data_IF_980771431905
#
_entry.id   IF_980771431905
#
_cell.length_a   1.000
_cell.length_b   1.000
_cell.length_c   1.000
_cell.angle_alpha   90.00
_cell.angle_beta   90.00
_cell.angle_gamma   90.00
#
_symmetry.space_group_name_H-M   'P 1'
#
loop_
_entity.id
_entity.type
_entity.pdbx_description
1 polymer ?
#
# COMPACT_ATOMS: atom_id res chain seq x y z
N UNK A 1 -83.12 1.98 27.68
CA UNK A 1 -81.95 2.98 28.42
C UNK A 1 -80.47 2.65 27.42
N UNK A 2 -80.67 3.80 26.73
CA UNK A 2 -79.80 5.14 26.53
C UNK A 2 -78.38 4.51 26.81
N UNK A 3 -77.41 4.72 26.08
CA UNK A 3 -77.23 5.89 25.95
C UNK A 3 -75.09 5.68 26.11
N UNK A 4 -74.16 5.62 25.30
CA UNK A 4 -72.72 5.67 25.33
C UNK A 4 -72.21 5.55 24.49
N UNK A 5 -72.06 6.85 23.41
CA UNK A 5 -70.41 6.56 22.25
C UNK A 5 -69.41 7.07 23.19
N UNK A 6 -68.49 6.80 23.49
CA UNK A 6 -66.85 7.17 23.66
C UNK A 6 -66.52 8.21 22.58
N UNK A 7 -66.39 9.33 22.73
CA UNK A 7 -65.10 10.35 21.51
C UNK A 7 -64.33 9.66 21.45
N UNK A 8 -63.69 9.17 20.45
CA UNK A 8 -62.09 9.51 19.88
C UNK A 8 -61.69 10.35 19.57
N UNK A 9 -61.10 11.36 20.66
CA UNK A 9 -60.28 12.22 20.63
C UNK A 9 -59.02 12.33 19.71
N UNK A 10 -59.01 12.48 18.31
CA UNK A 10 -57.44 12.53 17.70
C UNK A 10 -57.17 13.79 18.18
N UNK A 11 -55.92 13.64 18.81
CA UNK A 11 -54.69 14.52 18.84
C UNK A 11 -54.19 14.70 17.68
N UNK A 12 -54.49 15.71 16.56
CA UNK A 12 -53.51 15.93 15.30
C UNK A 12 -52.79 16.81 15.88
N UNK A 13 -51.54 16.51 16.38
CA UNK A 13 -49.89 16.84 16.90
C UNK A 13 -49.42 17.52 15.31
N UNK A 14 -50.08 18.93 15.34
CA UNK A 14 -49.07 19.11 13.80
C UNK A 14 -47.57 19.34 14.52
N UNK A 15 -46.58 18.73 14.18
CA UNK A 15 -45.24 19.04 14.02
C UNK A 15 -45.18 19.83 13.06
N UNK A 16 -44.49 21.39 13.74
CA UNK A 16 -43.79 22.53 13.00
C UNK A 16 -42.75 22.16 12.65
N UNK A 17 -42.46 21.17 11.45
CA UNK A 17 -41.74 21.53 10.90
C UNK A 17 -40.82 22.74 10.85
N UNK A 18 -39.51 23.18 11.88
CA UNK A 18 -38.95 24.46 12.11
C UNK A 18 -37.89 24.00 10.85
N UNK A 19 -38.01 24.49 9.19
CA UNK A 19 -37.25 24.42 8.38
C UNK A 19 -36.14 25.63 8.90
N UNK A 20 -35.20 24.94 9.47
CA UNK A 20 -34.05 25.97 9.83
C UNK A 20 -33.41 26.18 8.25
N UNK A 21 -33.68 26.84 7.64
CA UNK A 21 -32.71 27.70 6.89
C UNK A 21 -31.62 27.92 7.40
N UNK A 22 -30.36 27.54 7.21
CA UNK A 22 -29.09 28.15 7.51
C UNK A 22 -28.56 28.83 6.55
N UNK A 23 -28.36 29.80 6.49
CA UNK A 23 -28.00 30.91 5.84
C UNK A 23 -26.63 30.33 5.71
N UNK A 24 -26.46 30.59 4.00
CA UNK A 24 -24.99 30.32 3.43
C UNK A 24 -23.48 30.96 4.04
N UNK A 25 -22.71 30.36 4.88
CA UNK A 25 -21.91 31.30 5.36
C UNK A 25 -20.99 30.91 4.04
N UNK A 26 -20.78 31.67 2.66
CA UNK A 26 -19.89 32.02 1.93
C UNK A 26 -18.08 31.74 2.27
N UNK A 27 -17.97 30.57 2.94
CA UNK A 27 -16.86 30.06 3.12
C UNK A 27 -16.21 29.43 1.78
N UNK A 28 -14.70 29.89 0.68
CA UNK A 28 -14.64 28.82 -0.10
C UNK A 28 -15.03 27.76 0.12
N UNK A 29 -15.64 27.12 -0.23
CA UNK A 29 -16.36 25.71 0.10
C UNK A 29 -15.13 25.01 -1.05
N UNK A 30 -14.26 23.74 -0.35
CA UNK A 30 -13.83 23.11 -1.54
C UNK A 30 -14.58 22.40 -2.05
N UNK A 31 -14.89 22.00 -3.28
CA UNK A 31 -15.78 21.01 -4.14
C UNK A 31 -15.04 19.88 -3.85
N UNK A 32 -15.27 18.59 -3.50
CA UNK A 32 -15.45 17.41 -3.10
C UNK A 32 -15.99 16.76 -4.40
N UNK A 33 -15.53 15.82 -4.85
CA UNK A 33 -14.26 14.90 -4.45
C UNK A 33 -12.90 15.25 -4.92
N UNK A 34 -11.46 14.79 -4.11
CA UNK A 34 -10.49 15.66 -4.13
C UNK A 34 -9.74 14.13 -4.23
N UNK A 35 -8.70 13.59 -5.35
CA UNK A 35 -7.96 12.23 -5.35
C UNK A 35 -6.92 13.18 -5.58
N UNK A 36 -5.68 12.21 -4.74
CA UNK A 36 -4.34 12.63 -5.07
C UNK A 36 -3.59 11.37 -4.87
N UNK A 37 -2.44 11.43 -6.11
CA UNK A 37 -1.52 9.79 -5.76
C UNK A 37 -0.37 10.45 -5.62
N UNK A 38 0.43 9.72 -5.09
CA UNK A 38 1.86 9.57 -6.08
C UNK A 38 2.27 9.16 -7.62
N UNK A 39 3.16 10.15 -8.39
CA UNK A 39 3.54 9.88 -9.32
C UNK A 39 2.11 9.66 -10.21
N UNK A 40 2.82 10.35 -11.65
CA UNK A 40 1.76 10.13 -13.26
C UNK A 40 1.43 8.77 -12.74
N UNK A 41 0.34 8.41 -12.33
CA UNK A 41 -0.12 7.43 -12.51
C UNK A 41 -2.03 8.05 -13.10
N UNK A 42 -2.13 8.39 -13.86
CA UNK A 42 -3.20 9.12 -14.48
C UNK A 42 -4.52 7.84 -14.74
N UNK A 43 -4.25 6.79 -15.03
CA UNK A 43 -5.25 5.66 -14.95
C UNK A 43 -5.68 5.48 -13.58
N UNK A 44 -4.99 5.36 -12.49
CA UNK A 44 -5.32 4.67 -11.40
C UNK A 44 -6.12 6.32 -10.30
N UNK A 45 -5.64 7.17 -10.91
CA UNK A 45 -6.43 8.44 -10.31
C UNK A 45 -7.71 8.44 -11.07
N UNK A 46 -7.79 7.86 -11.87
CA UNK A 46 -9.13 8.43 -12.89
C UNK A 46 -9.79 7.15 -12.61
N UNK A 47 -9.14 5.88 -11.85
CA UNK A 47 -10.40 5.14 -11.80
C UNK A 47 -11.00 5.20 -10.45
N UNK A 48 -10.12 5.82 -9.38
CA UNK A 48 -10.37 6.08 -8.02
C UNK A 48 -11.60 7.68 -8.15
N UNK A 49 -11.18 8.44 -9.11
CA UNK A 49 -11.98 9.62 -9.29
C UNK A 49 -13.25 8.85 -9.74
N UNK A 50 -13.94 8.04 -10.93
CA UNK A 50 -14.79 7.68 -11.36
C UNK A 50 -15.65 6.68 -10.42
N UNK A 51 -14.84 6.20 -9.27
CA UNK A 51 -15.40 5.47 -7.98
C UNK A 51 -16.23 6.45 -7.06
N UNK A 52 -15.28 7.69 -6.35
CA UNK A 52 -15.42 8.47 -5.98
C UNK A 52 -16.86 9.66 -6.18
N UNK A 53 -16.80 9.74 -7.41
CA UNK A 53 -17.72 10.63 -8.40
C UNK A 53 -19.13 10.09 -8.59
N UNK A 54 -18.96 8.76 -8.72
CA UNK A 54 -19.89 7.57 -8.68
C UNK A 54 -20.86 7.59 -7.85
N UNK A 55 -20.60 8.09 -6.24
CA UNK A 55 -21.01 7.94 -5.18
C UNK A 55 -20.46 6.74 -4.20
N UNK A 56 -19.37 6.12 -4.46
CA UNK A 56 -18.91 5.35 -3.69
C UNK A 56 -17.73 5.80 -2.49
N UNK A 57 -17.41 5.54 -1.32
CA UNK A 57 -16.97 5.90 -0.52
C UNK A 57 -15.53 6.12 -0.57
N UNK A 58 -14.85 7.00 0.41
CA UNK A 58 -13.60 7.26 0.23
C UNK A 58 -12.63 5.87 0.17
N UNK A 59 -12.83 4.83 1.03
CA UNK A 59 -11.97 3.70 1.03
C UNK A 59 -12.24 2.99 -0.05
N UNK A 60 -13.68 3.06 -0.76
CA UNK A 60 -12.93 1.98 -2.13
C UNK A 60 -12.94 3.24 -3.14
N UNK A 61 -13.21 4.15 -3.40
CA UNK A 61 -12.42 4.81 -4.04
C UNK A 61 -10.43 4.64 -4.18
N UNK A 62 -10.15 4.62 -3.09
CA UNK A 62 -8.91 3.95 -2.87
C UNK A 62 -8.74 2.83 -3.32
N UNK A 63 -9.38 1.98 -2.84
CA UNK A 63 -9.14 0.33 -3.37
C UNK A 63 -9.25 -0.02 -5.08
N UNK A 64 -10.00 1.00 -5.42
CA UNK A 64 -10.30 0.68 -6.95
C UNK A 64 -8.58 1.71 -7.39
N UNK A 65 -8.78 3.11 -6.93
CA UNK A 65 -7.06 3.17 -7.63
C UNK A 65 -6.16 2.71 -7.73
N UNK A 66 -6.13 2.10 -6.30
CA UNK A 66 -4.46 1.35 -6.12
C UNK A 66 -4.48 0.10 -6.83
N UNK A 67 -5.78 -0.70 -6.83
CA UNK A 67 -5.70 -1.92 -7.51
C UNK A 67 -6.10 -1.69 -9.05
N UNK A 68 -6.27 -0.36 -9.79
CA UNK A 68 -6.00 -0.65 -10.91
C UNK A 68 -4.51 -0.17 -11.33
N UNK A 69 -3.84 0.37 -10.70
CA UNK A 69 -2.00 0.21 -10.57
C UNK A 69 -1.70 -0.76 -10.29
N UNK A 70 -1.68 -1.83 -9.34
CA UNK A 70 -1.50 -2.79 -9.61
C UNK A 70 -1.99 -3.84 -10.42
N UNK A 71 -3.02 -3.76 -11.13
CA UNK A 71 -3.27 -4.58 -12.54
C UNK A 71 -2.42 -3.98 -13.87
N UNK A 72 -2.55 -2.58 -13.79
CA UNK A 72 -1.40 -2.36 -15.26
C UNK A 72 -0.14 -1.95 -14.93
N UNK A 73 0.01 -2.58 -13.79
CA UNK A 73 1.46 -2.27 -12.94
C UNK A 73 2.39 -1.34 -13.38
N UNK A 74 1.90 -0.17 -12.81
CA UNK A 74 2.10 1.20 -12.98
C UNK A 74 3.49 1.29 -13.25
N UNK A 75 4.00 1.55 -14.15
CA UNK A 75 6.08 2.02 -14.95
C UNK A 75 6.75 0.38 -13.95
N UNK A 76 5.66 -0.50 -13.55
CA UNK A 76 6.42 -1.62 -13.54
C UNK A 76 7.09 -2.23 -11.76
N UNK A 77 7.02 -1.65 -11.57
CA UNK A 77 7.25 -1.41 -9.51
C UNK A 77 6.03 -1.96 -8.50
N UNK A 78 4.72 -1.81 -9.37
CA UNK A 78 3.81 -2.04 -8.56
C UNK A 78 2.85 -3.54 -9.18
N UNK A 79 2.48 -3.92 -8.10
CA UNK A 79 2.00 -5.58 -8.35
C UNK A 79 2.61 -5.92 -8.50
N UNK A 80 1.98 -7.33 -9.85
CA UNK A 80 2.83 -8.53 -10.23
C UNK A 80 3.84 -8.21 -11.00
N UNK A 81 4.75 -8.87 -11.26
CA UNK A 81 6.20 -8.42 -11.85
C UNK A 81 6.75 -7.66 -11.46
N UNK A 82 6.71 -6.88 -11.02
CA UNK A 82 7.60 -5.39 -10.24
C UNK A 82 8.66 -6.02 -10.16
N UNK A 83 9.10 -5.19 -8.55
CA UNK A 83 10.47 -5.67 -8.01
C UNK A 83 10.74 -6.54 -7.37
N UNK A 84 11.77 -7.76 -7.77
CA UNK A 84 11.85 -9.14 -7.16
C UNK A 84 12.75 -8.54 -6.23
N UNK A 85 13.09 -9.56 -5.07
CA UNK A 85 14.14 -9.41 -3.65
C UNK A 85 15.41 -10.10 -4.45
N UNK A 86 16.19 -10.55 -3.58
CA UNK A 86 17.75 -11.15 -3.89
C UNK A 86 17.44 -12.22 -4.46
N UNK A 87 16.39 -13.00 -4.03
CA UNK A 87 16.08 -14.59 -4.49
C UNK A 87 15.37 -14.95 -5.65
N UNK A 88 14.91 -13.02 -6.18
CA UNK A 88 14.38 -13.44 -7.68
C UNK A 88 12.87 -13.50 -7.15
N UNK A 89 12.37 -13.32 -6.56
CA UNK A 89 10.88 -13.58 -5.71
C UNK A 89 10.06 -11.79 -5.87
N UNK A 90 9.17 -11.82 -6.57
CA UNK A 90 8.32 -10.34 -6.38
C UNK A 90 7.10 -11.08 -4.78
N UNK A 91 7.34 -9.97 -4.02
CA UNK A 91 6.26 -9.90 -2.90
C UNK A 91 5.34 -8.66 -2.65
N UNK A 92 4.25 -8.22 -2.10
CA UNK A 92 3.37 -7.38 -2.08
C UNK A 92 3.48 -6.67 -0.87
N UNK A 93 3.67 -5.43 -0.74
CA UNK A 93 3.25 -4.82 0.92
C UNK A 93 2.05 -3.67 0.27
N UNK A 94 1.25 -3.61 1.01
CA UNK A 94 -0.25 -2.95 0.54
C UNK A 94 -0.81 -2.48 1.98
N UNK A 95 -1.51 -1.27 2.39
CA UNK A 95 -1.94 -1.28 3.37
C UNK A 95 -3.21 -0.30 2.72
N UNK A 96 -4.55 -0.26 3.78
CA UNK A 96 -5.38 0.77 3.63
C UNK A 96 -6.02 1.49 4.97
N UNK A 97 -6.21 2.75 4.69
CA UNK A 97 -6.97 3.22 6.37
C UNK A 97 -7.85 4.20 5.75
N UNK A 98 -9.33 3.65 7.02
CA UNK A 98 -10.48 4.54 6.57
C UNK A 98 -10.55 5.76 7.78
N UNK A 99 -10.57 7.08 7.08
CA UNK A 99 -9.65 8.57 8.26
C UNK A 99 -11.01 8.36 9.26
N UNK A 100 -12.31 7.86 8.67
CA UNK A 100 -13.88 8.00 9.69
C UNK A 100 -13.56 7.43 10.97
N UNK A 101 -13.45 5.90 10.42
CA UNK A 101 -13.16 4.97 11.18
C UNK A 101 -11.80 4.37 11.88
N UNK A 102 -10.72 5.39 11.51
CA UNK A 102 -9.84 5.09 12.04
C UNK A 102 -9.10 3.67 11.81
N UNK A 103 -10.39 2.90 10.93
CA UNK A 103 -9.52 1.42 11.10
C UNK A 103 -8.70 1.45 10.11
N UNK A 104 -7.79 0.13 10.45
CA UNK A 104 -6.63 -0.02 9.55
C UNK A 104 -6.11 -1.19 8.94
N UNK A 105 -5.92 -1.73 7.67
CA UNK A 105 -5.79 -3.29 7.72
C UNK A 105 -4.31 -2.94 6.47
N UNK A 106 -3.78 -4.18 6.64
CA UNK A 106 -2.18 -4.18 6.11
C UNK A 106 -1.96 -5.57 5.50
N UNK A 107 -1.02 -5.88 4.87
CA UNK A 107 -0.43 -7.19 4.18
C UNK A 107 1.15 -6.57 3.73
N UNK A 108 1.74 -7.73 4.45
CA UNK A 108 3.77 -7.25 3.88
C UNK A 108 4.54 -8.46 3.89
N UNK A 109 5.34 -8.43 2.81
CA UNK A 109 6.11 -9.40 1.93
C UNK A 109 4.62 -10.99 1.54
N UNK A 110 3.66 -10.34 1.33
CA UNK A 110 2.56 -11.13 0.72
C UNK A 110 3.01 -11.83 -0.68
N UNK A 111 2.90 -12.98 -0.62
CA UNK A 111 3.52 -13.79 -1.52
C UNK A 111 2.02 -14.26 -2.46
N UNK A 112 2.13 -14.55 -4.00
CA UNK A 112 1.25 -15.60 -4.63
C UNK A 112 -0.13 -14.76 -4.92
N UNK A 113 -0.16 -13.80 -4.00
CA UNK A 113 -1.67 -12.77 -4.60
C UNK A 113 -1.67 -11.28 -5.11
N UNK A 114 -2.14 -11.19 -6.10
CA UNK A 114 -1.69 -10.31 -6.88
C UNK A 114 -2.54 -8.85 -6.51
N UNK A 115 -3.57 -9.09 -5.79
CA UNK A 115 -4.61 -7.94 -5.09
C UNK A 115 -3.96 -7.74 -3.74
N UNK A 116 -3.23 -7.01 -3.63
CA UNK A 116 -2.42 -6.26 -2.54
C UNK A 116 -3.31 -5.49 -1.69
N UNK A 117 -3.92 -4.40 -2.57
CA UNK A 117 -4.36 -3.50 -1.71
C UNK A 117 -6.33 -4.04 -1.07
N UNK A 118 -6.80 -4.97 -2.18
CA UNK A 118 -7.90 -5.61 -1.80
C UNK A 118 -7.43 -6.44 -0.78
N UNK A 119 -6.65 -7.30 -0.24
CA UNK A 119 -6.08 -8.42 0.92
C UNK A 119 -5.66 -7.18 2.16
N UNK A 120 -5.40 -6.33 2.03
CA UNK A 120 -5.21 -5.13 3.07
C UNK A 120 -6.79 -4.53 3.29
N UNK A 121 -7.45 -4.47 2.36
CA UNK A 121 -9.22 -4.01 3.24
C UNK A 121 -9.64 -4.99 3.49
N UNK A 122 -9.58 -6.86 3.63
CA UNK A 122 -9.77 -7.66 3.97
C UNK A 122 -9.70 -7.70 5.16
N UNK A 123 -8.32 -7.71 5.62
CA UNK A 123 -8.03 -7.66 7.03
C UNK A 123 -8.04 -6.37 7.78
N UNK A 124 -8.70 -5.33 7.35
CA UNK A 124 -9.06 -3.93 7.94
C UNK A 124 -11.01 -4.46 8.17
N UNK A 125 -11.07 -5.42 7.38
CA UNK A 125 -13.11 -5.30 7.41
C UNK A 125 -13.06 -6.92 8.11
N UNK A 126 -12.15 -7.72 8.51
CA UNK A 126 -12.32 -9.23 8.96
C UNK A 126 -11.77 -9.23 10.12
N UNK A 127 -10.94 -9.24 10.66
CA UNK A 127 -9.82 -9.18 11.65
C UNK A 127 -9.51 -8.47 12.63
N UNK A 128 -9.77 -8.24 14.14
CA UNK A 128 -9.04 -7.39 15.02
C UNK A 128 -7.79 -6.80 14.45
N UNK A 129 -7.23 -7.72 13.67
CA UNK A 129 -5.30 -7.36 13.88
C UNK A 129 -5.35 -6.09 12.75
N UNK A 130 -4.32 -5.85 12.49
CA UNK A 130 -4.04 -4.22 11.15
C UNK A 130 -3.06 -4.74 10.62
N UNK A 131 -2.29 -5.62 10.59
CA UNK A 131 -1.04 -6.54 9.25
C UNK A 131 -1.12 -8.04 9.79
N UNK A 132 -1.23 -8.41 8.35
CA UNK A 132 -1.10 -10.04 8.42
C UNK A 132 0.90 -9.86 7.14
N UNK A 133 1.36 -10.85 7.70
CA UNK A 133 2.78 -10.84 6.74
C UNK A 133 2.69 -11.90 6.15
N UNK A 134 3.88 -12.41 5.00
CA UNK A 134 4.63 -13.34 4.40
C UNK A 134 3.34 -14.07 3.68
N UNK A 135 3.44 -15.19 3.42
CA UNK A 135 2.38 -16.51 3.09
C UNK A 135 1.35 -16.51 4.11
N UNK A 136 1.46 -16.58 4.99
CA UNK A 136 0.04 -16.42 6.04
C UNK A 136 -0.97 -15.33 5.44
N UNK A 137 -0.40 -14.05 4.98
CA UNK A 137 -1.18 -13.13 4.69
C UNK A 137 -1.88 -13.35 3.23
N UNK A 138 -1.44 -13.91 2.37
CA UNK A 138 -1.73 -15.06 1.68
C UNK A 138 -2.82 -16.22 1.84
N UNK A 139 -2.35 -17.29 2.79
CA UNK A 139 -3.74 -17.78 2.93
C UNK A 139 -4.88 -17.15 3.73
N UNK A 140 -4.95 -16.25 4.31
CA UNK A 140 -5.72 -15.13 4.83
C UNK A 140 -6.49 -14.86 3.50
N UNK A 141 -5.44 -14.14 2.61
CA UNK A 141 -6.30 -13.65 1.43
C UNK A 141 -7.05 -14.61 0.29
N UNK A 142 -6.52 -15.99 0.37
CA UNK A 142 -7.34 -16.64 -0.55
C UNK A 142 -8.23 -17.46 0.13
N UNK A 143 -8.41 -17.29 1.18
CA UNK A 143 -9.76 -17.87 2.48
C UNK A 143 -10.82 -16.86 1.89
N UNK A 144 -10.47 -15.76 2.29
CA UNK A 144 -11.74 -14.50 1.85
C UNK A 144 -11.73 -14.41 0.60
N UNK A 145 -11.77 -15.32 -0.52
CA UNK A 145 -12.05 -15.17 -1.91
C UNK A 145 -11.08 -14.38 -2.67
N UNK A 146 -10.30 -14.16 -2.60
CA UNK A 146 -9.21 -13.61 -3.64
C UNK A 146 -8.77 -14.62 -4.40
N UNK A 147 -8.54 -14.43 -5.97
CA UNK A 147 -7.43 -15.37 -6.22
C UNK A 147 -6.21 -15.77 -6.06
N UNK A 148 -5.88 -17.10 -5.76
CA UNK A 148 -4.58 -17.12 -5.87
C UNK A 148 -3.93 -18.91 -5.15
N UNK A 149 -3.14 -19.35 -5.30
CA UNK A 149 -2.02 -18.89 -5.79
C UNK A 149 -1.04 -18.95 -7.04
N UNK A 150 -0.85 -17.46 -7.29
CA UNK A 150 -0.22 -17.38 -8.36
C UNK A 150 1.38 -16.83 -8.66
N UNK A 151 1.97 -17.68 -9.58
CA UNK A 151 3.36 -16.47 -9.15
C UNK A 151 3.00 -15.31 -9.83
N UNK A 152 3.47 -14.61 -9.21
CA UNK A 152 3.88 -13.11 -9.28
C UNK A 152 5.25 -12.66 -10.05
N UNK A 153 5.55 -13.45 -10.45
CA UNK A 153 6.79 -12.78 -11.33
C UNK A 153 6.47 -13.35 -12.92
N UNK A 154 6.98 -11.62 -13.86
CA UNK A 154 6.90 -11.91 -14.89
C UNK A 154 8.22 -12.10 -16.05
N UNK A 155 8.70 -11.91 -17.03
CA UNK A 155 10.17 -12.28 -17.71
C UNK A 155 10.91 -11.24 -17.47
N UNK A 156 10.17 -9.93 -16.99
CA UNK A 156 10.89 -8.55 -16.95
C UNK A 156 11.48 -8.86 -15.34
N UNK A 157 10.96 -9.00 -14.63
CA UNK A 157 11.59 -9.26 -13.04
C UNK A 157 12.66 -10.39 -13.14
N UNK A 158 12.36 -11.00 -14.06
CA UNK A 158 13.40 -12.34 -14.01
C UNK A 158 14.23 -12.27 -14.49
N UNK A 159 14.22 -11.41 -15.89
CA UNK A 159 15.64 -10.99 -16.33
C UNK A 159 16.13 -9.84 -15.81
N UNK A 160 15.87 -9.09 -15.47
CA UNK A 160 16.12 -7.64 -14.37
C UNK A 160 17.07 -8.38 -12.81
N UNK A 161 16.78 -9.49 -12.51
CA UNK A 161 17.06 -10.58 -11.24
C UNK A 161 18.23 -10.83 -12.42
N UNK A 162 18.29 -11.59 -12.79
CA UNK A 162 19.27 -12.47 -13.86
C UNK A 162 20.55 -11.81 -13.97
N UNK A 163 20.01 -10.81 -14.87
CA UNK A 163 21.61 -9.46 -14.86
C UNK A 163 22.16 -8.69 -13.74
N UNK A 164 21.50 -8.59 -12.57
CA UNK A 164 21.72 -8.49 -11.35
C UNK A 164 22.69 -9.72 -10.77
N UNK A 165 22.57 -10.87 -10.76
CA UNK A 165 23.34 -11.71 -10.08
C UNK A 165 24.26 -12.11 -11.25
N UNK A 166 24.22 -12.19 -12.88
CA UNK A 166 25.72 -11.66 -13.44
C UNK A 166 26.29 -10.69 -12.84
N UNK A 167 26.10 -9.66 -12.82
CA UNK A 167 26.67 -8.30 -12.07
C UNK A 167 26.79 -8.47 -10.50
N UNK A 168 27.23 -9.87 -9.86
CA UNK A 168 27.87 -10.01 -9.02
C UNK A 168 26.92 -9.57 -7.54
N UNK A 169 25.46 -9.81 -8.09
CA UNK A 169 24.52 -8.68 -7.06
C UNK A 169 24.68 -7.89 -6.71
N UNK A 170 25.07 -6.45 -7.41
CA UNK A 170 25.48 -5.52 -7.24
C UNK A 170 24.58 -4.01 -7.87
N UNK A 171 23.95 -3.12 -7.45
CA UNK A 171 23.94 -3.01 -6.36
C UNK A 171 23.19 -3.65 -5.19
N UNK A 172 23.91 -4.05 -3.72
CA UNK A 172 22.54 -4.42 -2.86
C UNK A 172 22.41 -3.87 -1.50
N UNK A 173 21.78 -4.44 -0.58
CA UNK A 173 21.23 -3.96 0.49
C UNK A 173 22.25 -3.98 1.67
N UNK A 174 23.17 -5.34 1.43
CA UNK A 174 23.74 -5.80 2.61
C UNK A 174 24.82 -4.73 3.16
N UNK A 175 25.60 -4.35 4.15
CA UNK A 175 26.95 -3.83 5.16
C UNK A 175 27.45 -4.45 5.80
N UNK A 176 28.52 -4.48 5.73
CA UNK A 176 29.74 -5.30 6.39
C UNK A 176 30.08 -6.62 6.80
N UNK A 177 29.29 -7.34 5.72
CA UNK A 177 29.52 -8.77 5.04
C UNK A 177 30.56 -8.91 3.93
N UNK A 178 30.72 -10.32 3.78
CA UNK A 178 31.63 -11.03 3.63
C UNK A 178 30.33 -12.43 2.64
N UNK A 179 29.94 -12.44 1.36
CA UNK A 179 29.44 -13.45 0.46
C UNK A 179 30.22 -14.50 0.41
N UNK A 180 29.55 -15.85 0.85
CA UNK A 180 30.41 -17.25 0.49
C UNK A 180 30.81 -17.28 -0.91
N UNK A 181 29.78 -16.60 -2.20
CA UNK A 181 30.05 -16.71 -3.51
C UNK A 181 30.27 -15.25 -3.83
N UNK A 182 29.56 -15.18 -5.35
CA UNK A 182 29.08 -13.29 -5.35
C UNK A 182 27.88 -12.79 -5.00
N UNK A 183 27.20 -14.13 -4.41
CA UNK A 183 25.97 -13.27 -4.20
C UNK A 183 25.19 -14.22 -2.77
N UNK A 184 26.07 -13.84 -1.87
CA UNK A 184 25.95 -14.62 -0.34
C UNK A 184 25.59 -16.58 -0.60
N UNK A 185 25.44 -16.93 0.42
CA UNK A 185 24.67 -16.20 2.01
C UNK A 185 25.96 -15.46 2.37
N UNK A 186 25.39 -14.66 2.94
CA UNK A 186 26.31 -13.41 3.77
C UNK A 186 26.67 -13.69 5.41
N UNK A 187 28.50 -13.42 5.55
CA UNK A 187 28.57 -13.75 7.06
C UNK A 187 29.12 -11.71 7.50
N UNK A 188 28.71 -12.04 8.58
CA UNK A 188 29.31 -10.64 9.09
C UNK A 188 31.18 -10.99 8.79
N UNK A 189 31.87 -9.63 8.34
CA UNK A 189 32.83 -9.11 8.44
C UNK A 189 33.32 -9.60 9.80
N UNK A 190 34.51 -10.55 10.31
CA UNK A 190 35.12 -10.78 11.86
C UNK A 190 35.48 -9.46 11.83
N UNK A 191 35.79 -9.40 13.13
CA UNK A 191 36.61 -8.72 13.93
C UNK A 191 37.83 -8.73 13.92
N UNK A 192 38.49 -7.73 12.81
CA UNK A 192 39.95 -7.33 12.86
C UNK A 192 40.42 -7.32 14.23
N UNK A 193 40.99 -8.72 14.39
CA UNK A 193 41.83 -8.27 15.70
C UNK A 193 43.01 -7.22 15.51
N UNK A 194 42.50 -6.33 15.80
CA UNK A 194 44.14 -5.24 15.71
C UNK A 194 44.95 -5.61 16.89
N UNK A 195 46.11 -6.61 16.34
CA UNK A 195 47.28 -6.66 17.02
C UNK A 195 48.08 -5.66 16.29
N UNK A 196 48.50 -4.74 17.06
CA UNK A 196 49.34 -3.58 16.27
C UNK A 196 50.32 -3.76 15.07
N UNK A 197 50.25 -3.17 14.05
CA UNK A 197 51.17 -2.97 13.48
C UNK A 197 50.68 -1.25 12.76
N UNK A 198 50.99 -0.30 13.73
CA UNK A 198 50.44 0.82 13.20
C UNK A 198 51.47 1.64 11.97
N UNK A 199 51.48 1.06 11.04
CA UNK A 199 51.69 1.51 10.02
C UNK A 199 51.46 2.65 9.16
N UNK A 200 51.33 3.80 9.29
CA UNK A 200 50.66 5.23 8.86
C UNK A 200 50.36 4.88 7.09
N UNK A 201 49.09 5.30 7.08
CA UNK A 201 48.16 5.83 6.14
C UNK A 201 46.63 5.79 6.21
N UNK A 202 47.06 7.18 6.71
CA UNK A 202 45.29 8.15 6.46
C UNK A 202 44.60 7.55 5.30
N UNK A 203 43.55 6.93 5.37
CA UNK A 203 42.43 6.56 4.42
C UNK A 203 41.55 6.71 5.75
N UNK A 204 41.31 7.98 5.97
CA UNK A 204 39.57 8.66 6.37
C UNK A 204 39.04 7.84 5.26
N UNK A 205 38.43 6.63 5.00
CA UNK A 205 37.26 6.25 4.24
C UNK A 205 36.07 7.18 4.65
N UNK A 206 35.42 8.21 3.53
CA UNK A 206 34.32 8.42 4.10
C UNK A 206 33.27 7.41 3.52
N UNK A 207 32.74 7.37 4.69
CA UNK A 207 31.41 6.60 4.70
C UNK A 207 30.44 7.39 3.28
N UNK A 208 30.28 7.14 2.32
CA UNK A 208 30.10 7.35 1.11
C UNK A 208 28.69 6.79 1.58
N UNK A 209 27.76 7.89 1.71
CA UNK A 209 26.68 7.79 1.74
C UNK A 209 25.68 7.32 0.41
N UNK A 210 26.00 6.22 0.42
CA UNK A 210 25.64 5.74 -1.20
C UNK A 210 23.76 6.53 -1.03
N UNK A 211 23.46 7.14 -1.22
CA UNK A 211 22.04 7.58 -1.89
C UNK A 211 21.60 6.35 -2.44
N UNK A 212 20.66 5.49 -2.49
CA UNK A 212 19.85 5.01 -2.74
C UNK A 212 19.44 5.36 -3.84
N UNK A 213 19.72 5.67 -4.82
CA UNK A 213 18.96 6.91 -5.73
C UNK A 213 17.87 6.49 -5.86
N UNK A 214 16.80 6.86 -5.60
CA UNK A 214 15.24 6.79 -5.18
C UNK A 214 15.47 7.26 -6.80
N UNK A 215 14.84 6.75 -7.78
CA UNK A 215 14.85 7.09 -9.30
C UNK A 215 12.79 6.34 -9.12
N UNK A 216 12.25 7.23 -10.41
CA UNK A 216 10.79 6.12 -11.03
C UNK A 216 10.72 4.70 -11.29
N UNK A 217 12.25 4.33 -11.51
CA UNK A 217 12.41 2.90 -11.69
C UNK A 217 13.27 1.79 -10.88
N UNK A 218 13.12 2.48 -9.67
CA UNK A 218 13.76 1.47 -8.14
C UNK A 218 13.14 1.90 -6.82
N UNK A 219 12.26 2.25 -6.85
CA UNK A 219 11.74 2.47 -5.64
C UNK A 219 9.62 2.83 -5.47
N UNK A 220 9.10 2.45 -6.67
CA UNK A 220 7.93 3.20 -7.18
C UNK A 220 6.71 2.65 -6.55
N UNK A 221 6.00 3.46 -5.93
CA UNK A 221 5.04 3.16 -4.84
C UNK A 221 3.53 4.37 -4.99
N UNK A 222 2.74 3.63 -5.40
CA UNK A 222 1.45 4.22 -5.05
C UNK A 222 0.92 4.26 -3.71
N UNK A 223 0.81 5.78 -3.80
CA UNK A 223 0.19 6.03 -2.59
C UNK A 223 -1.01 7.09 -3.01
N UNK A 224 -2.49 6.66 -2.36
CA UNK A 224 -3.61 7.63 -3.07
C UNK A 224 -4.16 8.47 -1.28
N UNK A 225 -4.36 8.94 -1.78
CA UNK A 225 -5.66 9.92 -0.92
C UNK A 225 -6.96 10.09 -1.14
N UNK A 226 -7.73 10.04 -0.98
CA UNK A 226 -9.22 10.61 -1.05
C UNK A 226 -10.21 11.59 -0.33
N UNK A 227 -10.95 12.42 -0.93
CA UNK A 227 -11.34 12.99 -0.30
C UNK A 227 -13.27 12.85 -0.70
N UNK A 228 -13.90 12.12 -0.14
CA UNK A 228 -15.28 12.11 -0.69
C UNK A 228 -16.40 13.33 -1.23
N UNK A 229 -17.32 13.18 -1.57
CA UNK A 229 -18.21 14.41 -1.59
C UNK A 229 -18.70 14.66 -0.01
N UNK A 230 -18.38 14.13 1.21
CA UNK A 230 -19.29 14.50 2.49
C UNK A 230 -18.27 14.78 2.88
N UNK A 231 -16.82 15.19 2.94
CA UNK A 231 -15.52 15.18 3.36
C UNK A 231 -14.61 14.13 4.04
N UNK A 232 -15.36 13.14 3.88
CA UNK A 232 -14.68 11.85 4.39
C UNK A 232 -13.39 11.48 3.84
N UNK A 233 -12.31 11.01 4.87
CA UNK A 233 -10.61 10.83 3.91
C UNK A 233 -10.86 9.36 3.93
N UNK A 234 -9.83 8.92 2.93
CA UNK A 234 -9.30 7.48 3.11
C UNK A 234 -7.53 7.57 1.94
N UNK A 235 -7.01 6.90 2.69
CA UNK A 235 -5.67 6.54 2.29
C UNK A 235 -5.20 4.99 1.75
N UNK A 236 -4.59 4.78 1.23
CA UNK A 236 -4.10 3.75 0.94
C UNK A 236 -2.21 3.41 -0.22
N UNK A 237 -1.66 2.18 0.06
CA UNK A 237 -0.88 2.15 -0.43
C UNK A 237 -0.41 1.12 -0.83
N UNK A 238 0.25 0.72 -1.81
CA UNK A 238 0.50 -0.61 -2.56
C UNK A 238 2.02 -0.70 -3.49
N UNK A 239 3.16 -1.29 -2.89
CA UNK A 239 4.38 -1.64 -3.33
C UNK A 239 4.73 -2.96 -3.71
N UNK A 240 5.82 -3.29 -4.37
CA UNK A 240 6.74 -4.37 -4.44
C UNK A 240 7.60 -4.02 -3.68
N UNK A 241 8.07 -2.86 -3.30
CA UNK A 241 9.33 -2.27 -2.30
C UNK A 241 10.51 -2.08 -3.52
N UNK A 242 11.49 -2.02 -2.62
CA UNK A 242 12.46 -2.22 -3.54
C UNK A 242 13.55 -2.89 -4.08
N UNK A 243 13.60 -2.77 -5.25
CA UNK A 243 14.50 -3.65 -6.24
C UNK A 243 15.50 -4.54 -5.64
N UNK A 244 15.86 -5.54 -5.19
CA UNK A 244 16.92 -6.59 -5.14
C UNK A 244 17.04 -6.01 -3.32
N UNK A 245 15.44 -6.03 -2.87
CA UNK A 245 15.87 -5.74 -1.38
C UNK A 245 15.89 -7.26 -0.46
N UNK A 246 16.43 -6.93 0.92
CA UNK A 246 16.45 -8.26 1.43
C UNK A 246 15.26 -9.41 1.67
N UNK A 247 15.04 -10.42 1.68
CA UNK A 247 13.83 -11.28 1.46
C UNK A 247 13.15 -10.95 2.80
N UNK A 248 11.96 -10.48 2.70
CA UNK A 248 11.28 -10.12 4.25
C UNK A 248 11.34 -8.50 4.57
N UNK A 249 11.98 -7.55 3.56
CA UNK A 249 11.85 -6.51 4.15
C UNK A 249 11.04 -6.00 3.63
#
# INVERSE_FOLDING_TARGET
>A
MALGSIPTFLLFISTFFFMVLGDDAVGNSVKYPLVVSTWPFKEAVKAAWKAVDGGLSAVDAVVEGCSTCEELRCDGTVGPGGSPDENGETTIDALVMNGVTMEVGAVAAMRYVKDGIRAARLVMQHTEHTLLVGEKASVFAISMGLPGPSNLSSSESIEKWTKWKENHCQPNFWKNVVPAGSCGPYHPKGKVDVSEECTKTNLMGVAELRSSHISPHNHDTISMTVIDKMGHVAVGTSTNGATYKIPGR
#
